data_IF_029498405592
#
_entry.id   IF_029498405592
#
_cell.length_a   1.000
_cell.length_b   1.000
_cell.length_c   1.000
_cell.angle_alpha   90.00
_cell.angle_beta   90.00
_cell.angle_gamma   90.00
#
_symmetry.space_group_name_H-M   'P 1'
#
loop_
_entity.id
_entity.type
_entity.pdbx_description
1 polymer ?
2 non-polymer ?
3 water ?
#
# COMPACT_ATOMS: atom_id res chain seq x y z
N UNK A 4 -10.32 -12.35 7.94
CA UNK A 4 -9.28 -11.34 8.11
C UNK A 4 -8.22 -11.40 7.00
N UNK A 5 -8.07 -10.29 6.28
CA UNK A 5 -7.08 -10.19 5.21
C UNK A 5 -5.67 -10.16 5.81
N UNK A 6 -4.65 -10.09 4.95
CA UNK A 6 -3.28 -10.03 5.44
C UNK A 6 -3.10 -8.83 6.36
N UNK A 7 -3.49 -7.65 5.90
CA UNK A 7 -3.25 -6.45 6.69
C UNK A 7 -4.17 -6.39 7.90
N UNK A 8 -5.38 -6.97 7.81
CA UNK A 8 -6.23 -7.02 8.99
C UNK A 8 -5.58 -7.85 10.09
N UNK A 9 -4.94 -8.96 9.72
CA UNK A 9 -4.23 -9.76 10.71
C UNK A 9 -3.00 -9.04 11.25
N UNK A 10 -2.30 -8.29 10.41
CA UNK A 10 -1.18 -7.50 10.92
C UNK A 10 -1.67 -6.39 11.85
N UNK A 11 -2.80 -5.75 11.51
CA UNK A 11 -3.38 -4.73 12.39
C UNK A 11 -3.67 -5.31 13.77
N UNK A 12 -4.20 -6.53 13.82
CA UNK A 12 -4.61 -7.10 15.10
C UNK A 12 -3.40 -7.40 15.98
N UNK A 13 -2.30 -7.88 15.39
CA UNK A 13 -1.11 -8.08 16.20
C UNK A 13 -0.38 -6.77 16.50
N UNK A 14 -0.80 -5.65 15.91
CA UNK A 14 -0.35 -4.33 16.35
C UNK A 14 -1.46 -3.63 17.14
N UNK A 19 -7.29 0.15 21.86
CA UNK A 19 -6.66 0.19 20.55
C UNK A 19 -7.59 0.61 19.43
N UNK A 20 -7.33 1.78 18.84
CA UNK A 20 -8.15 2.35 17.78
C UNK A 20 -7.26 2.87 16.66
N UNK A 21 -7.89 3.29 15.57
CA UNK A 21 -7.14 3.65 14.37
C UNK A 21 -6.35 4.94 14.58
N UNK A 22 -5.05 4.96 14.27
CA UNK A 22 -4.29 6.21 14.32
C UNK A 22 -4.86 7.22 13.35
N UNK A 23 -4.63 8.50 13.65
CA UNK A 23 -5.15 9.53 12.75
C UNK A 23 -4.25 9.73 11.54
N UNK A 24 -2.97 9.37 11.66
CA UNK A 24 -2.04 9.53 10.56
C UNK A 24 -2.29 8.47 9.49
N UNK A 25 -1.85 8.72 8.25
CA UNK A 25 -1.84 7.67 7.24
C UNK A 25 -1.16 6.42 7.78
N UNK A 26 -1.83 5.28 7.64
CA UNK A 26 -1.29 4.07 8.21
C UNK A 26 -1.73 2.86 7.39
N UNK A 27 -0.85 1.87 7.38
CA UNK A 27 -1.11 0.58 6.76
C UNK A 27 -1.10 -0.45 7.87
N UNK A 28 -2.25 -1.06 8.12
CA UNK A 28 -2.41 -2.05 9.18
C UNK A 28 -2.00 -1.48 10.53
N UNK A 29 -2.23 -0.19 10.73
CA UNK A 29 -1.86 0.47 11.97
C UNK A 29 -0.45 1.02 12.01
N UNK A 30 0.38 0.72 11.02
CA UNK A 30 1.75 1.21 10.98
C UNK A 30 1.78 2.60 10.36
N UNK A 31 2.30 3.57 11.09
CA UNK A 31 2.43 4.94 10.61
C UNK A 31 3.84 5.23 10.09
N UNK A 32 4.87 4.78 10.80
CA UNK A 32 6.22 5.15 10.41
C UNK A 32 6.66 4.40 9.15
N UNK A 33 7.44 5.10 8.32
CA UNK A 33 7.77 4.58 7.00
C UNK A 33 8.49 3.24 7.07
N UNK A 34 9.43 3.08 8.00
CA UNK A 34 10.15 1.82 8.06
C UNK A 34 9.24 0.67 8.49
N UNK A 35 8.23 0.94 9.31
CA UNK A 35 7.24 -0.08 9.66
C UNK A 35 6.38 -0.45 8.46
N UNK A 36 5.94 0.55 7.70
CA UNK A 36 5.17 0.30 6.48
C UNK A 36 5.99 -0.53 5.50
N UNK A 37 7.26 -0.15 5.31
CA UNK A 37 8.18 -0.84 4.40
C UNK A 37 8.30 -2.33 4.75
N UNK A 38 8.48 -2.64 6.04
CA UNK A 38 8.60 -4.04 6.45
C UNK A 38 7.32 -4.82 6.20
N UNK A 39 6.17 -4.17 6.38
CA UNK A 39 4.90 -4.82 6.10
C UNK A 39 4.78 -5.15 4.61
N UNK A 40 5.07 -4.18 3.74
CA UNK A 40 5.00 -4.44 2.30
C UNK A 40 5.95 -5.55 1.88
N UNK A 41 7.16 -5.55 2.44
CA UNK A 41 8.13 -6.60 2.15
C UNK A 41 7.58 -7.99 2.50
N UNK A 42 7.02 -8.14 3.71
CA UNK A 42 6.51 -9.44 4.13
C UNK A 42 5.31 -9.85 3.29
N UNK A 43 4.43 -8.90 3.00
CA UNK A 43 3.30 -9.18 2.14
C UNK A 43 3.75 -9.67 0.77
N UNK A 44 4.62 -8.91 0.09
CA UNK A 44 4.95 -9.27 -1.28
C UNK A 44 5.80 -10.53 -1.34
N UNK A 45 6.68 -10.74 -0.36
CA UNK A 45 7.63 -11.85 -0.48
C UNK A 45 7.15 -13.15 0.16
N UNK A 46 6.01 -13.17 0.85
CA UNK A 46 5.51 -14.43 1.40
C UNK A 46 4.14 -14.84 0.87
N UNK A 47 3.41 -13.94 0.23
CA UNK A 47 2.06 -14.20 -0.25
C UNK A 47 2.11 -14.38 -1.76
N UNK A 48 1.60 -15.50 -2.26
CA UNK A 48 1.64 -15.74 -3.70
C UNK A 48 0.34 -15.35 -4.40
N UNK A 49 -0.74 -15.18 -3.65
CA UNK A 49 -2.08 -14.90 -4.19
C UNK A 49 -2.70 -13.79 -3.38
N UNK A 50 -2.27 -12.53 -3.58
CA UNK A 50 -2.78 -11.43 -2.74
C UNK A 50 -4.29 -11.23 -2.87
N UNK A 51 -4.91 -10.85 -1.75
CA UNK A 51 -6.34 -10.56 -1.74
C UNK A 51 -6.59 -9.14 -2.21
N UNK A 52 -7.65 -8.98 -3.00
CA UNK A 52 -8.00 -7.64 -3.46
C UNK A 52 -8.21 -6.67 -2.30
N UNK A 53 -8.71 -7.17 -1.16
CA UNK A 53 -8.93 -6.31 -0.01
C UNK A 53 -7.62 -5.70 0.48
N UNK A 54 -6.54 -6.48 0.47
CA UNK A 54 -5.25 -5.95 0.89
C UNK A 54 -4.71 -4.98 -0.14
N UNK A 55 -4.90 -5.27 -1.43
CA UNK A 55 -4.46 -4.34 -2.45
C UNK A 55 -5.18 -3.01 -2.29
N UNK A 56 -6.48 -3.05 -1.98
CA UNK A 56 -7.23 -1.80 -1.80
C UNK A 56 -6.83 -1.06 -0.53
N UNK A 57 -6.36 -1.77 0.51
CA UNK A 57 -5.84 -1.07 1.68
C UNK A 57 -4.56 -0.32 1.36
N UNK A 58 -3.74 -0.87 0.46
CA UNK A 58 -2.56 -0.14 0.00
C UNK A 58 -2.98 1.09 -0.79
N UNK A 59 -3.98 0.95 -1.66
CA UNK A 59 -4.50 2.11 -2.39
C UNK A 59 -4.94 3.20 -1.41
N UNK A 60 -5.70 2.81 -0.38
CA UNK A 60 -6.15 3.76 0.63
C UNK A 60 -4.98 4.40 1.38
N UNK A 61 -3.95 3.61 1.74
CA UNK A 61 -2.77 4.21 2.36
C UNK A 61 -2.17 5.27 1.46
N UNK A 62 -2.09 4.98 0.15
CA UNK A 62 -1.47 5.91 -0.78
C UNK A 62 -2.27 7.20 -0.91
N UNK A 63 -3.60 7.10 -1.03
CA UNK A 63 -4.40 8.32 -1.13
C UNK A 63 -4.52 9.05 0.20
N UNK A 64 -4.32 8.37 1.33
CA UNK A 64 -4.19 9.11 2.58
C UNK A 64 -2.90 9.93 2.60
N UNK A 65 -1.82 9.40 2.02
CA UNK A 65 -0.59 10.18 1.93
C UNK A 65 -0.80 11.44 1.09
N UNK A 66 -1.53 11.33 -0.03
CA UNK A 66 -1.80 12.50 -0.87
C UNK A 66 -2.59 13.54 -0.09
N UNK A 67 -3.64 13.09 0.59
CA UNK A 67 -4.45 13.98 1.42
C UNK A 67 -3.60 14.71 2.45
N UNK A 68 -2.59 14.03 3.01
CA UNK A 68 -1.68 14.65 3.96
C UNK A 68 -0.61 15.51 3.27
N UNK A 69 -0.56 15.49 1.94
CA UNK A 69 0.46 16.20 1.15
C UNK A 69 1.86 15.64 1.42
N UNK A 70 1.94 14.36 1.76
CA UNK A 70 3.21 13.66 1.96
C UNK A 70 3.63 12.97 0.66
N UNK A 71 3.79 13.78 -0.39
CA UNK A 71 4.14 13.25 -1.70
C UNK A 71 5.52 12.62 -1.72
N UNK A 72 6.41 13.00 -0.80
CA UNK A 72 7.74 12.40 -0.75
C UNK A 72 7.66 10.96 -0.26
N UNK A 73 6.94 10.74 0.84
CA UNK A 73 6.75 9.38 1.33
C UNK A 73 5.97 8.52 0.33
N UNK A 74 5.00 9.12 -0.38
CA UNK A 74 4.28 8.39 -1.43
C UNK A 74 5.21 7.93 -2.55
N UNK A 75 6.08 8.83 -3.01
CA UNK A 75 7.04 8.49 -4.05
C UNK A 75 7.91 7.29 -3.63
N UNK A 76 8.44 7.32 -2.40
CA UNK A 76 9.28 6.23 -1.92
C UNK A 76 8.49 4.93 -1.80
N UNK A 77 7.25 5.01 -1.33
CA UNK A 77 6.41 3.82 -1.16
C UNK A 77 6.10 3.17 -2.52
N UNK A 78 5.69 3.98 -3.50
CA UNK A 78 5.41 3.45 -4.84
C UNK A 78 6.66 2.79 -5.42
N UNK A 79 7.80 3.46 -5.31
CA UNK A 79 9.03 2.94 -5.92
C UNK A 79 9.51 1.68 -5.22
N UNK A 80 9.37 1.59 -3.90
CA UNK A 80 9.75 0.37 -3.20
C UNK A 80 8.84 -0.79 -3.59
N UNK A 81 7.52 -0.56 -3.61
CA UNK A 81 6.58 -1.57 -4.08
C UNK A 81 6.85 -1.98 -5.52
N UNK A 82 7.11 -1.01 -6.39
CA UNK A 82 7.40 -1.35 -7.78
C UNK A 82 8.57 -2.32 -7.87
N UNK A 83 9.62 -2.09 -7.08
CA UNK A 83 10.78 -2.97 -7.12
C UNK A 83 10.43 -4.38 -6.69
N UNK A 84 9.83 -4.53 -5.50
CA UNK A 84 9.51 -5.85 -4.99
C UNK A 84 8.50 -6.57 -5.87
N UNK A 85 7.44 -5.88 -6.28
CA UNK A 85 6.38 -6.56 -7.01
C UNK A 85 6.86 -7.04 -8.37
N UNK A 86 7.71 -6.26 -9.03
CA UNK A 86 8.21 -6.69 -10.34
C UNK A 86 9.41 -7.63 -10.25
N UNK A 87 10.09 -7.69 -9.09
CA UNK A 87 11.07 -8.74 -8.85
C UNK A 87 10.41 -10.08 -8.62
N UNK A 88 9.15 -10.07 -8.23
CA UNK A 88 8.43 -11.28 -7.92
C UNK A 88 8.37 -12.19 -9.14
N UNK A 89 8.40 -13.50 -8.88
CA UNK A 89 8.23 -14.46 -9.96
C UNK A 89 6.78 -14.49 -10.45
N UNK A 90 5.82 -14.20 -9.57
CA UNK A 90 4.41 -14.33 -9.91
C UNK A 90 3.91 -13.12 -10.68
N UNK A 91 3.25 -13.39 -11.81
CA UNK A 91 2.68 -12.34 -12.63
C UNK A 91 1.56 -11.57 -11.92
N UNK A 92 0.93 -12.16 -10.90
CA UNK A 92 -0.14 -11.44 -10.22
C UNK A 92 0.37 -10.16 -9.56
N UNK A 93 1.63 -10.15 -9.11
CA UNK A 93 2.14 -8.97 -8.43
C UNK A 93 2.34 -7.82 -9.42
N UNK A 94 2.74 -8.13 -10.65
CA UNK A 94 2.78 -7.10 -11.68
C UNK A 94 1.41 -6.50 -11.89
N UNK A 95 0.37 -7.34 -11.92
CA UNK A 95 -0.98 -6.83 -12.10
C UNK A 95 -1.41 -6.02 -10.88
N UNK A 96 -1.02 -6.47 -9.68
CA UNK A 96 -1.36 -5.74 -8.47
C UNK A 96 -0.76 -4.34 -8.49
N UNK A 97 0.51 -4.23 -8.89
CA UNK A 97 1.14 -2.93 -8.94
C UNK A 97 0.46 -2.02 -9.95
N UNK A 98 0.18 -2.54 -11.16
CA UNK A 98 -0.59 -1.78 -12.14
C UNK A 98 -1.91 -1.32 -11.55
N UNK A 99 -2.61 -2.23 -10.85
CA UNK A 99 -3.91 -1.90 -10.26
C UNK A 99 -3.80 -0.79 -9.21
N UNK A 100 -2.75 -0.82 -8.39
CA UNK A 100 -2.57 0.24 -7.39
C UNK A 100 -2.37 1.58 -8.08
N UNK A 101 -1.46 1.63 -9.05
CA UNK A 101 -1.20 2.86 -9.79
C UNK A 101 -2.47 3.38 -10.45
N UNK A 102 -3.21 2.50 -11.12
CA UNK A 102 -4.42 2.93 -11.83
C UNK A 102 -5.41 3.58 -10.88
N UNK A 103 -5.63 2.98 -9.71
CA UNK A 103 -6.67 3.47 -8.81
C UNK A 103 -6.22 4.71 -8.05
N UNK A 104 -4.94 4.80 -7.72
CA UNK A 104 -4.42 6.04 -7.14
C UNK A 104 -4.63 7.20 -8.11
N UNK A 105 -4.42 6.95 -9.41
CA UNK A 105 -4.52 8.04 -10.38
C UNK A 105 -5.96 8.47 -10.60
N UNK A 106 -6.93 7.56 -10.44
CA UNK A 106 -8.34 7.96 -10.47
C UNK A 106 -8.62 8.97 -9.36
N UNK A 107 -8.06 8.74 -8.17
CA UNK A 107 -8.28 9.67 -7.06
C UNK A 107 -7.50 10.97 -7.28
N UNK A 108 -6.24 10.88 -7.70
CA UNK A 108 -5.47 12.09 -8.00
C UNK A 108 -6.17 12.94 -9.05
N UNK A 109 -6.68 12.30 -10.10
CA UNK A 109 -7.30 13.04 -11.18
C UNK A 109 -8.62 13.66 -10.74
N UNK A 110 -9.49 12.90 -10.07
CA UNK A 110 -10.82 13.42 -9.77
C UNK A 110 -10.87 14.32 -8.54
N UNK A 111 -10.03 14.07 -7.53
CA UNK A 111 -10.05 14.86 -6.30
C UNK A 111 -9.06 16.02 -6.30
N UNK A 112 -7.89 15.83 -6.91
CA UNK A 112 -6.81 16.80 -6.82
C UNK A 112 -6.53 17.48 -8.14
N UNK A 113 -7.32 17.20 -9.17
CA UNK A 113 -7.08 17.81 -10.47
C UNK A 113 -5.79 17.40 -11.15
N UNK A 114 -5.33 16.18 -10.92
CA UNK A 114 -4.06 15.71 -11.49
C UNK A 114 -4.20 14.35 -12.15
X LIG B 1 3.86 8.32 -10.13
X LIG B 1 4.04 8.95 -9.04
X LIG B 1 4.60 7.45 -10.68
X LIG B 1 2.54 8.68 -10.88
#
# INVERSE_FOLDING_TARGET
SHMKSFFDKKRSERISNGGFRPAAPNLAGAVEFSDVKTLLKEWITTISDPMEEDILQVVRYCTDLIEEKDLEKLDLVIKYMKRLMQQSVESVWNMAFDFILDNVQVVLQQTYGSTLKVT
ACT C O OXT CH3
#
